data_IF_832760650025
#
_entry.id   IF_832760650025
#
_cell.length_a   1.000
_cell.length_b   1.000
_cell.length_c   1.000
_cell.angle_alpha   90.00
_cell.angle_beta   90.00
_cell.angle_gamma   90.00
#
_symmetry.space_group_name_H-M   'P 1'
#
loop_
_entity.id
_entity.type
_entity.pdbx_description
1 polymer ?
#
# COMPACT_ATOMS: atom_id res chain seq x y z
N UNK A 1 5.33 37.32 -53.29
CA UNK A 1 5.63 36.93 -52.36
C UNK A 1 4.40 35.81 -51.58
N UNK A 2 5.06 34.65 -51.31
CA UNK A 2 5.08 34.06 -50.74
C UNK A 2 5.24 33.10 -49.66
N UNK A 3 3.92 33.31 -48.73
CA UNK A 3 4.74 32.57 -47.42
C UNK A 3 4.73 31.02 -47.36
N UNK A 4 5.96 31.18 -46.74
CA UNK A 4 6.26 29.54 -46.20
C UNK A 4 5.67 28.93 -45.05
N UNK A 5 4.53 28.58 -44.84
CA UNK A 5 4.08 28.09 -43.66
C UNK A 5 4.68 26.71 -43.33
N UNK A 6 5.67 26.94 -42.24
CA UNK A 6 6.57 25.87 -41.84
C UNK A 6 5.71 24.90 -40.58
N UNK A 7 5.37 24.09 -41.05
CA UNK A 7 4.33 22.58 -40.05
C UNK A 7 5.56 22.35 -38.98
N UNK A 8 5.74 22.56 -38.10
CA UNK A 8 7.07 22.03 -36.93
C UNK A 8 5.98 20.87 -36.81
N UNK A 9 6.42 19.62 -37.09
CA UNK A 9 6.10 18.34 -36.24
C UNK A 9 6.74 18.17 -34.98
N UNK A 10 6.15 18.57 -33.90
CA UNK A 10 6.37 17.98 -32.36
C UNK A 10 6.25 15.97 -32.76
N UNK A 11 6.79 15.98 -32.86
CA UNK A 11 7.67 14.40 -33.02
C UNK A 11 7.43 14.66 -30.79
N UNK A 12 6.42 13.44 -30.77
CA UNK A 12 6.34 13.23 -29.43
C UNK A 12 6.99 12.45 -28.84
N UNK A 13 8.23 13.13 -28.15
CA UNK A 13 9.12 12.31 -27.60
C UNK A 13 8.95 11.48 -26.42
N UNK A 14 9.06 10.01 -26.77
CA UNK A 14 8.48 9.42 -25.79
C UNK A 14 9.01 9.71 -24.36
N UNK A 15 8.34 9.78 -23.32
CA UNK A 15 8.78 9.96 -21.62
C UNK A 15 9.11 8.56 -21.90
N UNK A 16 10.69 8.70 -21.99
CA UNK A 16 11.78 7.51 -20.95
C UNK A 16 11.49 7.28 -20.12
N UNK A 17 10.52 6.00 -19.48
CA UNK A 17 10.04 6.07 -18.30
C UNK A 17 11.78 5.05 -17.46
N UNK A 18 12.18 5.70 -16.80
CA UNK A 18 13.53 5.31 -16.25
C UNK A 18 13.13 4.57 -15.26
N UNK A 19 13.80 3.43 -15.26
CA UNK A 19 13.12 2.15 -14.20
C UNK A 19 12.78 0.75 -15.30
N UNK A 20 12.67 0.60 -16.36
CA UNK A 20 12.63 -0.39 -17.12
C UNK A 20 13.55 -1.51 -16.70
N UNK A 21 13.24 -2.61 -15.89
CA UNK A 21 14.18 -3.46 -15.62
C UNK A 21 14.18 -3.32 -13.42
N UNK A 22 13.59 -2.62 -13.01
CA UNK A 22 13.43 -2.36 -11.52
C UNK A 22 11.80 -3.17 -11.16
N UNK A 23 12.11 -4.33 -10.18
CA UNK A 23 10.80 -4.86 -9.82
C UNK A 23 10.39 -5.08 -8.48
N UNK A 24 9.31 -4.71 -7.85
CA UNK A 24 8.97 -4.71 -6.38
C UNK A 24 8.53 -6.05 -6.15
N UNK A 25 8.87 -7.26 -5.70
CA UNK A 25 8.03 -8.44 -5.66
C UNK A 25 7.47 -8.55 -4.02
N UNK A 26 6.67 -9.39 -4.13
CA UNK A 26 5.46 -9.07 -3.18
C UNK A 26 5.93 -7.72 -1.96
N UNK A 27 4.79 -6.79 -2.41
CA UNK A 27 4.94 -5.59 -1.59
C UNK A 27 3.89 -5.88 -0.89
N UNK A 28 3.83 -5.25 0.55
CA UNK A 28 3.19 -5.70 1.82
C UNK A 28 1.82 -4.82 1.41
N UNK A 29 0.77 -5.64 0.93
CA UNK A 29 -0.86 -5.05 1.03
C UNK A 29 -1.73 -5.39 1.77
N UNK A 30 -2.88 -5.04 2.02
CA UNK A 30 -4.14 -5.37 3.03
C UNK A 30 -4.25 -6.70 3.07
N UNK A 31 -3.51 -8.09 3.56
CA UNK A 31 -4.12 -9.35 3.62
C UNK A 31 -5.24 -9.84 4.13
N UNK A 32 -6.28 -9.21 4.98
CA UNK A 32 -7.39 -8.84 5.22
C UNK A 32 -8.63 -8.60 4.73
N UNK A 33 -8.15 -7.56 3.61
CA UNK A 33 -8.96 -7.86 2.35
C UNK A 33 -8.95 -8.86 1.92
N UNK A 34 -9.57 -10.21 2.23
CA UNK A 34 -10.01 -11.21 1.54
C UNK A 34 -10.76 -11.15 -0.28
N UNK A 35 -9.89 -9.62 -1.01
CA UNK A 35 -10.40 -9.27 -2.29
C UNK A 35 -9.55 -8.33 -1.83
N UNK A 36 -8.47 -8.61 -3.41
CA UNK A 36 -8.19 -7.08 -4.13
C UNK A 36 -8.85 -6.47 -4.92
N UNK A 37 -9.16 -5.75 -5.53
CA UNK A 37 -9.68 -4.80 -6.20
C UNK A 37 -8.81 -5.03 -7.80
N UNK A 38 -8.61 -5.67 -8.08
CA UNK A 38 -7.87 -5.58 -9.82
C UNK A 38 -8.63 -4.92 -11.19
N UNK A 39 -7.96 -4.76 -11.43
CA UNK A 39 -8.78 -4.16 -13.12
C UNK A 39 -7.57 -5.12 -14.21
N UNK A 40 -8.63 -5.57 -15.57
CA UNK A 40 -7.83 -6.49 -16.40
C UNK A 40 -7.46 -5.95 -17.34
N UNK A 41 -7.51 -4.45 -17.48
CA UNK A 41 -7.44 -3.15 -18.69
C UNK A 41 -6.62 -1.74 -17.97
N UNK A 42 -5.35 -1.44 -18.45
CA UNK A 42 -4.29 -0.63 -18.50
C UNK A 42 -5.47 0.97 -17.96
N UNK A 43 -6.75 0.61 -18.68
CA UNK A 43 -7.41 2.15 -18.14
C UNK A 43 -8.26 2.03 -16.57
N UNK A 44 -8.37 1.33 -16.12
CA UNK A 44 -8.98 1.28 -14.57
C UNK A 44 -10.01 0.76 -14.53
N UNK A 45 -11.05 0.61 -15.56
CA UNK A 45 -12.35 0.58 -15.73
C UNK A 45 -12.72 -0.98 -15.72
N UNK A 46 -12.25 -1.79 -16.14
CA UNK A 46 -12.53 -3.50 -15.75
C UNK A 46 -12.44 -3.93 -14.62
N UNK A 47 -13.49 -3.97 -13.02
CA UNK A 47 -12.79 -3.80 -12.02
C UNK A 47 -13.37 -5.70 -12.06
N UNK A 48 -12.33 -6.30 -11.15
CA UNK A 48 -12.57 -7.69 -10.80
C UNK A 48 -11.92 -7.94 -9.59
N UNK A 49 -12.92 -8.63 -8.57
CA UNK A 49 -12.30 -8.86 -7.17
C UNK A 49 -11.21 -10.75 -6.95
N UNK A 50 -10.46 -10.45 -6.42
CA UNK A 50 -9.36 -11.48 -6.74
C UNK A 50 -8.78 -11.71 -4.92
N UNK A 51 -9.20 -12.99 -4.81
CA UNK A 51 -9.18 -13.75 -3.17
C UNK A 51 -7.25 -12.91 -2.92
N UNK A 52 -7.02 -12.69 -2.16
CA UNK A 52 -5.71 -12.54 -1.32
C UNK A 52 -5.07 -13.38 -1.32
N UNK A 53 -5.70 -14.98 -0.70
CA UNK A 53 -4.94 -16.43 -1.17
C UNK A 53 -4.25 -16.43 -1.53
N UNK A 54 -3.02 -17.12 -1.40
CA UNK A 54 -2.08 -17.78 -1.90
C UNK A 54 -1.40 -17.03 -3.44
N UNK A 55 -1.25 -15.58 -3.37
CA UNK A 55 -0.67 -14.48 -4.44
C UNK A 55 0.49 -14.33 -4.23
N UNK A 56 1.23 -14.36 -5.17
CA UNK A 56 2.71 -13.37 -5.55
C UNK A 56 2.34 -12.36 -6.11
N UNK A 57 2.63 -11.12 -5.78
CA UNK A 57 2.56 -10.08 -6.99
C UNK A 57 3.78 -9.60 -7.03
N UNK A 58 4.12 -9.41 -8.70
CA UNK A 58 4.97 -8.10 -8.71
C UNK A 58 5.16 -7.08 -9.63
N UNK A 59 5.40 -5.86 -9.10
CA UNK A 59 4.96 -4.69 -9.82
C UNK A 59 6.03 -4.77 -10.82
N UNK A 60 5.64 -4.28 -11.92
CA UNK A 60 6.34 -4.29 -13.49
C UNK A 60 6.44 -2.95 -13.71
N UNK A 61 5.74 -2.11 -13.49
CA UNK A 61 5.60 -1.12 -14.41
C UNK A 61 4.39 -0.07 -13.81
N UNK A 62 4.59 1.26 -13.51
CA UNK A 62 3.41 2.45 -13.03
C UNK A 62 3.08 2.90 -14.25
N UNK A 63 1.98 3.91 -14.47
CA UNK A 63 1.36 4.71 -15.48
C UNK A 63 0.36 5.32 -15.19
N UNK A 64 0.90 6.20 -14.21
CA UNK A 64 0.05 7.18 -13.13
C UNK A 64 -0.63 7.01 -12.82
N UNK A 65 -1.63 6.06 -13.17
CA UNK A 65 -3.15 5.73 -12.28
C UNK A 65 -2.93 4.86 -11.38
N UNK A 66 -1.68 3.44 -11.65
CA UNK A 66 -2.18 2.48 -10.89
C UNK A 66 -0.45 1.80 -11.32
N UNK A 67 -0.67 0.60 -11.23
CA UNK A 67 0.36 -0.28 -11.43
C UNK A 67 -0.10 -1.69 -12.21
N UNK A 68 0.96 -1.60 -13.36
CA UNK A 68 1.01 -2.84 -13.74
C UNK A 68 1.49 -4.05 -13.15
N UNK A 69 0.91 -5.70 -13.10
CA UNK A 69 1.36 -6.24 -11.86
C UNK A 69 1.39 -7.39 -12.25
N UNK A 70 2.08 -8.44 -12.28
CA UNK A 70 1.98 -9.52 -12.59
C UNK A 70 1.59 -10.41 -11.19
N UNK A 71 0.55 -11.35 -11.80
CA UNK A 71 0.13 -12.08 -10.53
C UNK A 71 0.73 -13.95 -10.52
N UNK A 72 0.32 -14.08 -10.01
CA UNK A 72 1.04 -15.99 -9.48
C UNK A 72 1.07 -16.17 -8.88
N UNK A 73 0.86 -17.97 -8.43
CA UNK A 73 0.68 -18.38 -7.10
C UNK A 73 1.55 -18.62 -6.44
N UNK A 74 1.21 -19.21 -5.06
CA UNK A 74 2.56 -19.15 -3.97
C UNK A 74 2.86 -20.61 -4.01
N UNK A 75 1.81 -21.39 -4.21
CA UNK A 75 1.92 -23.29 -4.19
C UNK A 75 2.56 -23.34 -5.61
N UNK A 76 3.37 -23.98 -5.38
CA UNK A 76 4.13 -24.37 -6.58
C UNK A 76 3.34 -24.72 -7.88
N UNK A 77 2.07 -25.16 -7.84
CA UNK A 77 1.46 -26.09 -8.91
C UNK A 77 0.97 -25.16 -9.86
N UNK A 78 0.62 -23.86 -8.59
CA UNK A 78 -0.11 -22.51 -9.43
C UNK A 78 1.32 -20.80 -9.67
N UNK A 79 2.44 -21.50 -9.67
CA UNK A 79 3.45 -20.65 -9.98
C UNK A 79 3.95 -20.16 -11.27
N UNK A 80 3.97 -20.98 -12.20
CA UNK A 80 3.79 -21.29 -13.60
C UNK A 80 2.85 -20.75 -14.27
N UNK A 81 1.89 -20.08 -13.54
CA UNK A 81 0.19 -19.81 -14.22
C UNK A 81 0.58 -18.37 -13.76
N UNK A 82 0.96 -17.14 -14.39
CA UNK A 82 1.65 -16.09 -14.67
C UNK A 82 0.15 -14.84 -15.32
N UNK A 83 -0.29 -14.27 -14.74
CA UNK A 83 -1.43 -13.62 -15.50
C UNK A 83 -1.09 -11.86 -15.02
N UNK A 84 -1.39 -11.03 -16.61
CA UNK A 84 -0.88 -9.67 -15.82
C UNK A 84 -2.64 -9.24 -15.33
N UNK A 85 -2.20 -8.26 -14.32
CA UNK A 85 -3.09 -7.65 -13.73
C UNK A 85 -2.67 -5.99 -13.46
N UNK A 86 -3.52 -5.04 -13.08
CA UNK A 86 -3.87 -3.64 -12.54
C UNK A 86 -4.26 -3.36 -11.46
N UNK A 87 -3.65 -2.71 -10.59
CA UNK A 87 -3.88 -1.82 -9.38
C UNK A 87 -3.73 -0.83 -8.90
N UNK A 88 -4.40 -0.49 -8.20
CA UNK A 88 -4.24 0.94 -7.69
C UNK A 88 -3.19 0.97 -6.66
N UNK A 89 -2.79 2.47 -6.55
CA UNK A 89 -1.38 2.33 -5.71
C UNK A 89 -2.35 2.49 -3.88
N UNK A 90 -3.66 3.17 -3.60
CA UNK A 90 -3.92 2.87 -2.40
C UNK A 90 -4.23 1.62 -1.71
N UNK A 91 -3.88 0.47 -2.71
CA UNK A 91 -3.85 -1.47 -1.96
C UNK A 91 -2.82 -1.50 -1.52
N UNK A 92 -2.12 -0.62 -1.48
CA UNK A 92 -0.45 -1.13 -1.15
C UNK A 92 0.07 -0.27 0.61
N UNK A 93 0.66 -0.95 1.40
CA UNK A 93 1.30 -0.42 2.80
C UNK A 93 1.83 0.18 2.12
N UNK A 94 2.25 1.18 2.74
CA UNK A 94 2.89 2.54 2.23
C UNK A 94 4.62 2.19 2.59
N UNK A 95 5.38 0.64 2.86
CA UNK A 95 6.33 0.79 3.28
C UNK A 95 7.70 2.11 2.57
N UNK A 96 8.64 2.22 3.46
CA UNK A 96 9.75 2.70 2.68
C UNK A 96 10.23 2.33 1.52
N UNK A 97 10.56 1.28 1.66
CA UNK A 97 10.94 0.55 0.57
C UNK A 97 10.16 0.36 -0.82
N UNK A 98 9.04 0.46 -0.48
CA UNK A 98 7.41 0.94 -1.64
C UNK A 98 8.12 2.27 -2.20
N UNK A 99 7.83 3.16 -1.42
CA UNK A 99 8.50 4.87 -1.53
C UNK A 99 9.14 4.31 -2.53
N UNK A 100 10.52 4.43 -2.30
CA UNK A 100 11.75 4.37 -2.79
C UNK A 100 11.64 4.16 -4.07
N UNK A 101 10.91 2.79 -4.16
CA UNK A 101 10.37 2.24 -5.48
C UNK A 101 9.87 3.19 -6.49
N UNK A 102 8.68 3.46 -6.08
CA UNK A 102 7.39 4.13 -6.37
C UNK A 102 8.93 5.56 -7.51
N UNK A 103 9.49 6.22 -6.51
CA UNK A 103 9.94 7.46 -6.59
C UNK A 103 10.97 7.35 -7.66
N UNK A 104 11.27 6.18 -8.58
CA UNK A 104 11.45 5.53 -9.53
C UNK A 104 11.14 5.89 -10.84
N UNK A 105 9.96 5.49 -10.67
CA UNK A 105 8.89 6.11 -11.72
C UNK A 105 7.68 6.88 -11.76
N UNK A 106 8.03 7.46 -11.07
CA UNK A 106 6.84 8.57 -10.69
C UNK A 106 7.92 10.15 -10.19
N UNK A 107 7.99 10.84 -10.93
CA UNK A 107 8.61 11.89 -10.79
C UNK A 107 8.19 12.92 -9.66
N UNK A 108 6.61 12.87 -9.94
CA UNK A 108 6.09 13.34 -8.91
C UNK A 108 5.79 12.88 -7.90
N UNK A 109 6.19 11.12 -7.81
CA UNK A 109 5.81 10.91 -5.86
C UNK A 109 6.67 11.08 -5.08
N UNK A 110 8.05 11.80 -5.12
CA UNK A 110 8.49 12.76 -3.74
C UNK A 110 8.00 13.37 -3.40
N UNK A 111 7.51 14.11 -4.12
CA UNK A 111 6.63 15.79 -3.85
C UNK A 111 5.13 15.00 -3.09
N UNK A 112 4.61 14.31 -3.83
CA UNK A 112 3.33 14.00 -3.49
C UNK A 112 3.51 13.40 -1.64
N UNK A 113 5.01 12.40 -1.49
CA UNK A 113 4.95 11.93 -0.49
C UNK A 113 5.55 12.69 0.54
N UNK A 114 6.54 14.22 0.48
CA UNK A 114 6.17 15.19 1.50
C UNK A 114 5.05 15.89 1.58
N UNK A 115 4.39 15.93 0.82
CA UNK A 115 3.11 16.60 1.21
C UNK A 115 2.41 15.73 1.96
N UNK A 116 1.78 14.33 2.14
CA UNK A 116 1.64 13.68 2.41
C UNK A 116 1.88 13.09 4.33
N UNK A 117 3.10 13.20 4.29
CA UNK A 117 4.17 13.16 5.62
C UNK A 117 3.54 14.40 6.28
N UNK A 118 3.81 15.39 5.83
CA UNK A 118 3.63 16.84 6.23
C UNK A 118 2.31 16.87 6.31
N UNK A 119 0.90 16.49 5.61
CA UNK A 119 0.14 16.57 6.43
C UNK A 119 -0.58 15.75 7.74
N UNK A 120 0.07 14.41 7.72
CA UNK A 120 -0.05 13.32 8.48
C UNK A 120 0.66 14.10 10.25
N UNK A 121 1.70 14.63 9.90
CA UNK A 121 2.39 15.34 11.34
C UNK A 121 1.20 16.89 11.07
N UNK A 122 0.86 17.28 10.72
CA UNK A 122 0.77 18.23 11.00
C UNK A 122 -0.99 17.98 11.54
N UNK A 123 -1.93 17.11 10.91
CA UNK A 123 -3.00 16.34 11.55
C UNK A 123 -3.21 15.37 13.00
N UNK A 124 -1.77 15.10 12.94
CA UNK A 124 -2.02 13.94 13.94
C UNK A 124 -0.50 14.11 15.36
N UNK A 125 0.14 15.31 14.77
CA UNK A 125 1.25 15.08 15.87
C UNK A 125 2.95 14.31 15.16
N UNK A 126 4.12 14.87 15.90
CA UNK A 126 5.20 14.74 14.55
C UNK A 126 5.08 12.80 15.44
N UNK A 127 5.19 12.25 16.34
CA UNK A 127 5.35 10.78 16.87
C UNK A 127 4.04 9.84 16.14
N UNK A 128 2.47 10.15 16.02
CA UNK A 128 1.78 9.19 15.46
C UNK A 128 2.10 9.38 13.76
N UNK A 129 2.23 10.81 13.45
CA UNK A 129 2.09 11.08 12.20
C UNK A 129 3.32 10.56 11.80
N UNK A 130 4.48 10.42 12.20
CA UNK A 130 5.92 9.48 11.34
C UNK A 130 5.47 7.81 11.56
N UNK A 131 4.63 7.41 12.40
CA UNK A 131 4.16 6.39 12.61
C UNK A 131 3.40 5.57 11.90
N UNK A 132 2.41 6.85 11.48
CA UNK A 132 1.51 6.39 10.17
C UNK A 132 2.17 6.16 8.78
N UNK A 133 3.26 7.38 8.87
CA UNK A 133 4.13 7.25 8.06
C UNK A 133 4.72 5.99 7.73
N UNK A 134 5.61 5.70 8.80
CA UNK A 134 6.34 4.49 8.57
C UNK A 134 5.81 3.16 9.00
N UNK A 135 4.34 3.24 8.88
CA UNK A 135 3.55 2.16 8.65
C UNK A 135 3.92 1.08 10.31
N UNK A 136 4.20 2.10 11.31
CA UNK A 136 4.95 1.89 12.72
C UNK A 136 3.61 1.89 13.75
N UNK A 137 3.28 1.25 14.29
CA UNK A 137 2.20 1.29 15.40
C UNK A 137 3.01 2.31 16.85
N UNK A 138 2.39 3.24 16.87
CA UNK A 138 2.96 4.01 18.29
C UNK A 138 2.08 4.02 18.95
N UNK A 139 2.52 3.97 20.47
CA UNK A 139 1.07 4.15 21.73
C UNK A 139 0.99 5.59 21.55
N UNK A 140 -0.24 5.34 21.90
CA UNK A 140 -1.37 6.48 22.28
C UNK A 140 -2.15 7.14 20.60
N UNK A 141 -1.82 6.20 19.30
CA UNK A 141 -2.83 5.86 18.36
C UNK A 141 -4.03 5.88 18.75
N UNK A 142 -5.74 6.14 18.43
CA UNK A 142 -6.17 5.46 18.34
C UNK A 142 -6.56 4.14 17.42
N UNK A 143 -7.90 3.40 17.49
CA UNK A 143 -8.03 2.43 16.76
C UNK A 143 -8.01 2.80 15.04
N UNK A 144 -8.62 3.80 15.08
CA UNK A 144 -8.56 4.36 13.78
C UNK A 144 -7.46 4.55 13.34
N UNK A 145 -6.42 5.43 13.86
CA UNK A 145 -4.45 5.82 13.44
C UNK A 145 -4.25 4.16 12.70
N UNK A 146 -3.99 3.54 14.06
CA UNK A 146 -3.82 1.96 14.02
C UNK A 146 -3.83 1.38 12.88
N UNK A 147 -4.85 1.60 12.52
CA UNK A 147 -5.35 0.69 10.96
C UNK A 147 -5.16 1.64 10.35
N UNK A 148 -4.37 2.80 10.45
CA UNK A 148 -3.74 3.15 8.95
C UNK A 148 -2.21 2.94 8.90
N UNK A 149 -1.61 2.01 10.03
CA UNK A 149 0.12 1.51 10.19
C UNK A 149 -0.52 0.25 9.34
N UNK A 150 -1.12 -0.89 10.46
CA UNK A 150 -1.60 -2.45 10.49
C UNK A 150 -3.13 -2.20 9.95
N UNK A 151 -3.32 -3.47 9.52
CA UNK A 151 -4.87 -3.98 8.64
C UNK A 151 -5.26 -4.62 10.17
N UNK A 152 -6.69 -4.63 10.16
CA UNK A 152 -7.32 -5.44 11.57
C UNK A 152 -7.08 -6.09 11.77
N UNK A 153 -7.35 -6.92 12.96
CA UNK A 153 -6.42 -8.15 13.91
C UNK A 153 -7.48 -9.74 13.34
N UNK A 154 -6.86 -10.49 12.86
CA UNK A 154 -7.26 -11.76 13.63
C UNK A 154 -8.49 -11.95 14.28
N UNK A 155 -7.76 -11.75 15.49
CA UNK A 155 -9.23 -11.68 16.78
C UNK A 155 -8.71 -10.37 18.00
N UNK A 156 -9.74 -10.28 18.34
CA UNK A 156 -10.33 -8.93 18.85
C UNK A 156 -10.99 -9.41 20.26
N UNK A 157 -10.06 -9.43 21.65
CA UNK A 157 -11.01 -9.62 22.65
C UNK A 157 -11.41 -8.44 23.29
N UNK A 158 -12.48 -7.98 23.68
CA UNK A 158 -13.04 -6.84 24.41
C UNK A 158 -13.32 -6.82 25.65
N UNK A 159 -13.28 -5.96 26.74
CA UNK A 159 -13.76 -5.86 27.75
C UNK A 159 -14.27 -4.71 28.50
N UNK A 160 -15.35 -4.57 28.53
CA UNK A 160 -16.23 -3.30 28.75
C UNK A 160 -16.53 -3.06 30.19
N UNK A 161 -16.55 -1.98 31.00
CA UNK A 161 -16.57 -1.83 32.32
C UNK A 161 -17.23 -0.14 32.28
N UNK A 162 -17.85 -0.35 34.05
CA UNK A 162 -17.97 0.86 34.33
C UNK A 162 -17.02 2.34 33.96
N UNK A 163 -15.70 1.65 33.91
CA UNK A 163 -14.40 2.60 33.93
C UNK A 163 -13.62 2.78 32.38
N UNK A 164 -14.52 1.88 31.48
CA UNK A 164 -14.03 2.02 29.91
C UNK A 164 -14.04 0.56 29.37
N UNK A 165 -13.35 0.79 27.87
CA UNK A 165 -12.95 -0.31 27.84
C UNK A 165 -11.39 -0.95 27.22
N UNK A 166 -11.39 -1.47 27.88
CA UNK A 166 -10.08 -1.98 27.02
C UNK A 166 -9.75 -3.37 26.24
N UNK A 167 -9.27 -3.02 25.05
CA UNK A 167 -9.47 -4.14 23.91
C UNK A 167 -7.64 -5.05 23.60
N UNK A 168 -7.51 -6.40 23.52
CA UNK A 168 -6.59 -6.89 23.06
C UNK A 168 -6.55 -7.63 21.54
N UNK A 169 -6.01 -6.58 20.66
CA UNK A 169 -5.56 -7.10 19.24
C UNK A 169 -4.50 -7.65 18.80
N UNK A 170 -5.28 -9.13 18.18
CA UNK A 170 -4.09 -9.82 17.97
C UNK A 170 -3.87 -10.39 16.21
N UNK A 171 -2.35 -10.92 16.25
CA UNK A 171 -2.06 -10.84 15.05
C UNK A 171 -1.21 -11.97 14.77
N UNK A 172 -1.90 -12.70 14.11
CA UNK A 172 -0.70 -14.22 13.75
C UNK A 172 -0.19 -13.85 12.69
N UNK A 173 1.50 -13.59 12.59
CA UNK A 173 2.20 -13.69 11.46
C UNK A 173 2.85 -15.21 11.01
N UNK A 174 2.07 -16.57 11.84
CA UNK A 174 2.32 -17.65 11.07
C UNK A 174 4.27 -17.79 11.76
N UNK A 175 5.02 -18.36 10.81
CA UNK A 175 6.33 -18.40 11.48
C UNK A 175 7.86 -17.37 11.73
N UNK A 176 6.71 -16.12 12.03
CA UNK A 176 7.22 -14.98 12.38
C UNK A 176 6.37 -14.69 14.04
N UNK A 177 5.96 -15.31 14.70
CA UNK A 177 5.05 -15.04 16.10
C UNK A 177 4.05 -14.62 16.05
N UNK A 178 3.35 -14.22 16.75
CA UNK A 178 2.16 -13.40 17.25
C UNK A 178 2.24 -12.29 17.66
N UNK A 179 1.61 -11.22 17.50
CA UNK A 179 2.22 -9.75 17.93
C UNK A 179 0.40 -9.46 18.46
N UNK A 180 0.52 -9.24 19.89
CA UNK A 180 -0.57 -8.32 20.65
C UNK A 180 -0.67 -7.02 20.52
N UNK A 181 -1.61 -6.36 20.20
CA UNK A 181 -1.57 -4.76 20.39
C UNK A 181 -2.67 -4.32 21.43
N UNK A 182 -2.94 -3.52 22.38
CA UNK A 182 -3.69 -3.19 23.96
C UNK A 182 -4.26 -2.03 23.49
N UNK A 183 -5.41 -1.83 23.81
CA UNK A 183 -5.80 -0.63 23.50
C UNK A 183 -6.93 -0.46 24.88
N UNK A 184 -6.76 0.75 25.23
CA UNK A 184 -7.86 1.39 26.49
C UNK A 184 -8.52 2.67 26.13
N UNK A 185 -9.53 2.77 26.10
CA UNK A 185 -10.71 3.88 25.82
C UNK A 185 -9.89 4.49 24.18
N UNK A 186 -10.12 3.47 23.61
CA UNK A 186 -9.49 3.82 22.23
C UNK A 186 -8.26 4.56 21.90
N UNK A 187 -7.26 4.14 22.73
CA UNK A 187 -5.58 4.30 23.02
C UNK A 187 -5.24 3.07 22.40
N UNK A 188 -3.99 3.02 22.24
CA UNK A 188 -3.34 1.95 22.10
C UNK A 188 -2.42 2.44 23.08
N UNK A 189 -2.28 1.24 23.83
CA UNK A 189 -1.42 1.36 25.34
C UNK A 189 -0.39 0.63 25.64
N UNK A 190 -0.64 -0.70 24.55
CA UNK A 190 0.67 -1.83 24.87
C UNK A 190 0.99 -2.06 23.62
N UNK A 191 1.99 -2.90 23.23
CA UNK A 191 2.56 -3.45 22.23
C UNK A 191 3.73 -4.68 22.97
N UNK A 192 3.25 -5.90 22.27
CA UNK A 192 3.99 -7.18 22.74
C UNK A 192 3.81 -8.02 21.58
N UNK A 193 5.56 -8.86 21.35
CA UNK A 193 5.81 -9.41 20.34
C UNK A 193 5.49 -10.84 21.09
#
# INVERSE_FOLDING_TARGET
MKRLVLFILLTCTGIIVKGQGDVLKNPKWDHYKQKLTVYTDSSFTNIKELSTDFLKLTLLQWNSKGWKVEKSGTLSYMENSKDTIYMKDDQFVKTTEYREFIEKFDPNARARHKVYQSNLVKKYGKDIGLGIWFGVPTIGMTSSQFLMCEDWPQKRNTTQTKHGTSEQWIYDYGEFGRKYYYFTNDKLTGIQD
#
